data_IF_176517260160
#
_entry.id   IF_176517260160
#
_cell.length_a   1.000
_cell.length_b   1.000
_cell.length_c   1.000
_cell.angle_alpha   90.00
_cell.angle_beta   90.00
_cell.angle_gamma   90.00
#
_symmetry.space_group_name_H-M   'P 1'
#
loop_
_entity.id
_entity.type
_entity.pdbx_description
1 polymer ?
#
# COMPACT_ATOMS: atom_id res chain seq x y z
N UNK A 1 -25.99 -11.60 -3.21
CA UNK A 1 -26.96 -11.19 -4.38
C UNK A 1 -25.90 -11.15 -5.62
N UNK A 2 -26.48 -11.88 -6.44
CA UNK A 2 -26.00 -12.30 -7.90
C UNK A 2 -26.66 -10.70 -8.44
N UNK A 3 -26.13 -9.79 -8.96
CA UNK A 3 -26.62 -9.05 -10.08
C UNK A 3 -25.25 -7.85 -10.54
N UNK A 4 -24.99 -8.00 -11.35
CA UNK A 4 -24.25 -6.67 -12.30
C UNK A 4 -22.94 -7.59 -13.28
N UNK A 5 -24.18 -8.55 -14.32
CA UNK A 5 -23.36 -8.86 -15.53
C UNK A 5 -23.06 -7.40 -16.73
N UNK A 6 -22.73 -6.90 -16.22
CA UNK A 6 -22.28 -5.39 -17.19
C UNK A 6 -21.29 -5.90 -17.28
N UNK A 7 -20.69 -5.98 -18.92
CA UNK A 7 -19.13 -6.29 -19.63
C UNK A 7 -18.28 -5.74 -19.52
N UNK A 8 -17.65 -6.06 -17.93
CA UNK A 8 -15.85 -5.40 -18.10
C UNK A 8 -15.20 -6.53 -19.02
N UNK A 9 -14.58 -6.53 -20.18
CA UNK A 9 -13.50 -7.28 -20.74
C UNK A 9 -12.46 -7.20 -20.11
N UNK A 10 -12.19 -8.36 -19.03
CA UNK A 10 -11.21 -8.76 -18.56
C UNK A 10 -10.01 -9.16 -19.25
N UNK A 11 -9.70 -8.42 -19.74
CA UNK A 11 -8.25 -8.38 -20.60
C UNK A 11 -7.17 -9.74 -20.08
N UNK A 12 -6.96 -9.85 -18.51
CA UNK A 12 -6.43 -10.40 -17.83
C UNK A 12 -7.27 -11.12 -16.94
N UNK A 13 -7.89 -12.44 -17.11
CA UNK A 13 -9.01 -12.38 -15.67
C UNK A 13 -7.94 -13.36 -14.75
N UNK A 14 -6.77 -14.23 -14.75
CA UNK A 14 -5.58 -14.47 -14.30
C UNK A 14 -5.49 -13.38 -12.99
N UNK A 15 -5.28 -12.31 -13.84
CA UNK A 15 -4.54 -11.26 -12.74
C UNK A 15 -5.82 -10.34 -11.87
N UNK A 16 -6.85 -10.18 -12.67
CA UNK A 16 -8.09 -9.55 -11.38
C UNK A 16 -8.60 -11.05 -10.89
N UNK A 17 -8.52 -12.15 -11.13
CA UNK A 17 -8.62 -13.24 -9.48
C UNK A 17 -7.49 -13.75 -8.72
N UNK A 18 -6.62 -12.92 -9.13
CA UNK A 18 -5.60 -12.47 -7.93
C UNK A 18 -5.66 -11.48 -7.10
N UNK A 19 -5.59 -10.48 -7.82
CA UNK A 19 -6.04 -9.23 -7.45
C UNK A 19 -7.16 -9.38 -5.99
N UNK A 20 -8.12 -9.80 -6.64
CA UNK A 20 -9.82 -10.24 -6.14
C UNK A 20 -9.17 -11.15 -5.00
N UNK A 21 -8.91 -12.17 -4.78
CA UNK A 21 -8.37 -13.19 -3.30
C UNK A 21 -7.42 -12.40 -3.15
N UNK A 22 -5.93 -11.89 -3.47
CA UNK A 22 -5.57 -11.41 -2.70
C UNK A 22 -6.25 -10.17 -1.53
N UNK A 23 -6.91 -9.33 -2.04
CA UNK A 23 -7.80 -8.15 -1.36
C UNK A 23 -8.68 -8.96 -0.55
N UNK A 24 -9.16 -9.92 -0.85
CA UNK A 24 -9.88 -10.66 0.26
C UNK A 24 -9.40 -11.28 0.95
N UNK A 25 -8.00 -11.87 0.92
CA UNK A 25 -7.02 -12.47 2.26
C UNK A 25 -6.43 -10.95 3.29
N UNK A 26 -5.94 -9.82 2.28
CA UNK A 26 -5.89 -9.09 3.09
C UNK A 26 -6.70 -8.47 4.03
N UNK A 27 -8.20 -8.52 3.34
CA UNK A 27 -9.74 -8.09 4.35
C UNK A 27 -9.46 -8.92 5.65
N UNK A 28 -9.58 -10.05 5.03
CA UNK A 28 -9.39 -11.44 6.32
C UNK A 28 -8.23 -11.20 7.34
N UNK A 29 -7.51 -10.68 6.91
CA UNK A 29 -6.06 -10.82 7.60
C UNK A 29 -6.24 -9.41 8.79
N UNK A 30 -6.88 -8.23 7.68
CA UNK A 30 -7.50 -7.14 8.73
C UNK A 30 -8.25 -7.79 9.60
N UNK A 31 -9.44 -8.28 9.56
CA UNK A 31 -10.83 -8.96 10.10
C UNK A 31 -9.37 -10.16 11.53
N UNK A 32 -8.79 -10.29 11.44
CA UNK A 32 -7.84 -11.18 12.35
C UNK A 32 -6.88 -10.50 13.30
N UNK A 33 -6.91 -9.01 13.05
CA UNK A 33 -5.53 -8.02 13.86
C UNK A 33 -4.64 -8.08 13.58
N UNK A 34 -4.01 -9.16 12.66
CA UNK A 34 -2.40 -9.31 12.16
C UNK A 34 -1.83 -8.52 11.21
N UNK A 35 -2.86 -8.04 10.78
CA UNK A 35 -1.61 -6.59 9.79
C UNK A 35 -2.60 -5.34 9.86
N UNK A 36 -1.68 -4.84 10.57
CA UNK A 36 -2.36 -3.02 10.94
C UNK A 36 -1.76 -2.35 9.49
N UNK A 37 -2.60 -2.01 8.71
CA UNK A 37 -2.32 -0.88 7.82
C UNK A 37 -1.54 0.39 8.15
N UNK A 38 -0.70 1.39 8.28
CA UNK A 38 0.14 2.64 8.75
C UNK A 38 -1.01 3.31 9.19
N UNK A 39 -2.48 3.73 8.61
CA UNK A 39 -3.01 4.02 8.84
C UNK A 39 -4.24 3.58 10.20
N UNK A 40 -3.94 2.26 10.09
CA UNK A 40 -5.14 2.09 11.84
C UNK A 40 -4.09 2.08 12.86
N UNK A 41 -2.58 2.07 12.49
CA UNK A 41 -1.89 2.38 13.28
C UNK A 41 -1.98 3.48 14.01
N UNK A 42 -2.02 4.67 13.54
CA UNK A 42 -2.33 6.24 13.68
C UNK A 42 -3.81 6.25 14.81
N UNK A 43 -4.78 5.32 14.03
CA UNK A 43 -5.82 5.79 14.99
C UNK A 43 -6.23 4.75 16.48
N UNK A 44 -4.88 3.74 16.76
CA UNK A 44 -4.60 3.23 17.90
C UNK A 44 -3.96 4.61 19.25
N UNK A 45 -2.93 4.91 18.25
CA UNK A 45 -2.01 6.11 18.91
C UNK A 45 -2.54 7.23 18.97
N UNK A 46 -3.91 7.40 18.45
CA UNK A 46 -5.01 8.74 18.93
C UNK A 46 -5.86 7.92 19.99
N UNK A 47 -5.97 6.70 20.34
CA UNK A 47 -6.69 6.57 21.49
C UNK A 47 -5.82 6.16 22.61
N UNK A 48 -5.00 6.31 22.61
CA UNK A 48 -3.74 6.29 23.74
C UNK A 48 -3.10 7.43 24.25
N UNK A 49 -3.27 8.70 23.63
CA UNK A 49 -2.98 9.39 23.88
C UNK A 49 -3.77 11.07 23.29
N UNK A 50 -4.92 11.36 23.95
CA UNK A 50 -5.21 12.27 23.58
C UNK A 50 -5.23 13.74 24.05
N UNK A 51 -3.67 14.04 24.28
CA UNK A 51 -3.37 15.26 24.12
C UNK A 51 -3.25 16.14 23.28
N UNK A 52 -3.18 17.63 23.15
CA UNK A 52 -2.83 18.84 22.43
C UNK A 52 -1.25 18.61 21.73
N UNK A 53 -0.58 17.98 22.39
CA UNK A 53 0.68 17.47 21.50
C UNK A 53 0.31 16.42 20.43
N UNK A 54 -0.45 15.54 20.85
CA UNK A 54 -0.44 14.14 19.93
C UNK A 54 -0.62 14.46 18.42
N UNK A 55 -1.39 15.57 18.28
CA UNK A 55 -1.83 16.41 16.92
C UNK A 55 -0.48 16.93 16.25
N UNK A 56 0.44 17.90 17.04
CA UNK A 56 1.15 18.52 16.65
C UNK A 56 3.00 17.42 16.49
N UNK A 57 2.43 16.51 17.15
CA UNK A 57 3.89 14.90 17.00
C UNK A 57 3.23 14.45 15.26
N UNK A 58 2.01 14.41 15.29
CA UNK A 58 1.48 13.31 14.01
C UNK A 58 2.02 14.86 12.68
N UNK A 59 1.80 16.13 12.65
CA UNK A 59 2.12 16.96 11.62
C UNK A 59 3.40 16.72 11.67
N UNK A 60 4.28 16.78 12.86
CA UNK A 60 5.78 16.57 12.35
C UNK A 60 6.05 15.12 11.73
N UNK A 61 5.67 14.26 12.58
CA UNK A 61 6.05 12.66 11.91
C UNK A 61 5.35 12.97 10.26
N UNK A 62 4.01 13.29 10.26
CA UNK A 62 4.08 13.25 8.56
C UNK A 62 4.93 14.49 7.71
N UNK A 63 5.35 15.52 8.06
CA UNK A 63 6.39 16.47 7.32
C UNK A 63 7.45 15.21 7.47
N UNK A 64 8.36 14.83 7.97
CA UNK A 64 9.18 14.19 7.97
C UNK A 64 9.26 13.15 7.27
N UNK A 65 8.17 12.17 7.05
CA UNK A 65 7.88 11.39 6.46
C UNK A 65 7.87 11.61 4.64
N UNK A 66 6.96 12.48 4.51
CA UNK A 66 7.14 13.02 3.34
C UNK A 66 8.57 13.69 2.63
N UNK A 67 8.76 14.53 3.49
CA UNK A 67 10.04 14.67 3.12
C UNK A 67 11.18 14.07 2.48
N UNK A 68 10.60 12.91 3.43
CA UNK A 68 11.81 11.85 3.14
C UNK A 68 11.68 10.97 1.55
N UNK A 69 10.11 10.49 1.91
CA UNK A 69 9.46 9.95 0.33
C UNK A 69 9.62 11.48 -1.06
N UNK A 70 9.69 12.88 -0.61
CA UNK A 70 10.21 13.29 -1.40
C UNK A 70 11.46 13.68 -2.09
N UNK A 71 12.66 12.95 -1.12
CA UNK A 71 13.88 12.83 -1.15
C UNK A 71 14.22 11.85 -2.10
N UNK A 72 13.34 11.36 -2.27
CA UNK A 72 13.96 9.76 -3.10
C UNK A 72 13.92 10.14 -4.37
N UNK A 73 14.83 9.34 -5.36
CA UNK A 73 15.00 9.61 -7.02
C UNK A 73 13.33 9.01 -7.36
N UNK A 74 12.69 9.65 -8.34
CA UNK A 74 11.69 9.84 -9.16
C UNK A 74 11.06 8.62 -9.41
N UNK A 75 11.97 7.41 -9.78
CA UNK A 75 11.63 6.31 -10.10
C UNK A 75 11.43 5.17 -8.45
N UNK A 76 12.06 5.81 -7.98
CA UNK A 76 11.93 4.75 -6.46
C UNK A 76 10.96 5.67 -5.33
N UNK A 77 10.45 6.37 -5.61
CA UNK A 77 9.97 7.14 -4.98
C UNK A 77 8.22 6.28 -5.90
N UNK A 78 8.10 6.22 -6.68
CA UNK A 78 7.16 5.74 -7.62
C UNK A 78 6.41 4.14 -7.16
N UNK A 79 7.97 3.61 -7.11
CA UNK A 79 7.49 2.25 -6.73
C UNK A 79 7.15 1.86 -5.10
N UNK A 80 7.99 3.19 -4.34
CA UNK A 80 7.43 2.99 -3.08
C UNK A 80 6.13 2.81 -2.82
N UNK A 81 5.47 4.38 -3.58
CA UNK A 81 4.29 4.71 -3.51
C UNK A 81 3.21 3.34 -3.61
N UNK A 82 3.72 3.38 -5.11
CA UNK A 82 3.04 1.69 -5.88
C UNK A 82 2.91 0.96 -4.77
N UNK A 83 4.21 0.06 -4.29
CA UNK A 83 3.90 -0.99 -2.88
C UNK A 83 3.44 -0.63 -1.63
N UNK A 84 3.83 0.66 -1.04
CA UNK A 84 3.29 0.64 0.29
C UNK A 84 2.01 1.34 0.17
N UNK A 85 1.61 2.20 -0.50
CA UNK A 85 0.21 3.04 -0.83
C UNK A 85 -0.79 2.04 -1.28
N UNK A 86 -0.19 1.44 -2.55
CA UNK A 86 -1.80 0.90 -3.23
C UNK A 86 -1.70 -0.62 -3.31
N UNK A 87 -0.82 -0.83 -2.49
CA UNK A 87 -0.50 -2.65 -1.74
C UNK A 87 -0.20 -3.03 -3.11
N UNK A 88 0.79 -2.58 -4.29
CA UNK A 88 1.21 -3.14 -5.44
C UNK A 88 2.16 -5.01 -5.16
N UNK A 89 2.09 -5.80 -5.53
CA UNK A 89 3.00 -6.65 -5.28
C UNK A 89 4.63 -6.22 -6.32
N UNK A 90 5.44 -5.85 -6.08
CA UNK A 90 6.98 -6.59 -6.57
C UNK A 90 6.38 -6.56 -8.46
N UNK A 91 6.01 -8.16 -8.36
CA UNK A 91 5.54 -8.33 -9.83
C UNK A 91 4.52 -7.48 -10.39
N UNK A 92 3.74 -7.07 -9.97
CA UNK A 92 2.75 -6.12 -10.50
C UNK A 92 3.36 -4.91 -11.11
N UNK A 93 3.98 -4.11 -9.75
CA UNK A 93 4.93 -2.96 -10.31
C UNK A 93 5.97 -3.09 -12.07
N UNK A 94 6.51 -4.20 -11.39
CA UNK A 94 7.64 -4.75 -12.41
C UNK A 94 6.48 -4.92 -14.01
N UNK A 95 5.58 -5.38 -13.77
CA UNK A 95 4.24 -5.87 -15.52
C UNK A 95 4.22 -4.15 -15.46
N UNK A 96 3.75 -3.70 -14.73
CA UNK A 96 3.09 -1.96 -15.03
C UNK A 96 4.34 -1.00 -15.24
N UNK A 97 5.32 -1.11 -15.05
CA UNK A 97 6.25 -0.20 -15.38
C UNK A 97 7.07 -0.92 -16.41
N UNK A 98 6.78 -2.41 -16.62
CA UNK A 98 7.62 -2.74 -17.84
C UNK A 98 9.37 -2.66 -17.89
N UNK A 99 9.28 -3.56 -16.28
CA UNK A 99 10.66 -3.33 -15.68
C UNK A 99 10.63 -4.82 -15.02
N UNK A 100 11.94 -5.35 -14.84
CA UNK A 100 12.22 -7.06 -13.97
C UNK A 100 12.00 -6.73 -12.65
N UNK A 101 11.48 -7.64 -12.00
CA UNK A 101 11.10 -7.78 -10.45
C UNK A 101 12.16 -7.70 -9.74
N UNK A 102 13.85 -8.08 -10.10
CA UNK A 102 15.20 -8.01 -9.44
C UNK A 102 15.07 -5.95 -9.49
N UNK A 103 14.85 -5.25 -10.76
CA UNK A 103 15.26 -3.93 -10.25
C UNK A 103 13.81 -3.22 -9.51
N UNK A 104 12.42 -3.64 -9.72
CA UNK A 104 11.96 -3.34 -8.70
C UNK A 104 12.07 -3.77 -7.09
N UNK A 105 12.34 -4.54 -6.71
CA UNK A 105 12.92 -5.21 -5.48
C UNK A 105 13.88 -4.07 -4.95
N UNK A 106 14.94 -3.81 -5.81
CA UNK A 106 16.48 -3.47 -5.56
C UNK A 106 15.76 -2.09 -5.17
N UNK A 107 14.68 -1.68 -5.88
CA UNK A 107 14.14 -0.16 -5.69
C UNK A 107 13.71 0.06 -4.13
N UNK A 108 12.69 -0.79 -3.50
CA UNK A 108 12.38 -1.04 -2.49
C UNK A 108 13.42 -1.17 -1.43
N UNK A 109 13.08 -0.63 -0.19
CA UNK A 109 14.50 -1.21 1.18
C UNK A 109 14.71 -2.42 1.53
N UNK A 110 15.60 -2.75 1.39
CA UNK A 110 15.68 -3.98 2.10
C UNK A 110 15.39 -4.19 3.52
N UNK A 111 14.66 -5.62 3.69
CA UNK A 111 14.61 -5.70 5.15
C UNK A 111 15.55 -6.69 5.68
#
# INVERSE_FOLDING_TARGET
MWNHRGANYIDNLPAYLFSAVRNNVFRALKKEGRFIPIDDLLVEVQLFYPDADSDLLKKEFFKTYDALVNAMPPARQKIFRMHYHENLSTKEIAEMLKLSRGTVQNQLPRQ
#
